data_IF_627936518127
#
_entry.id   IF_627936518127
#
_cell.length_a   1.000
_cell.length_b   1.000
_cell.length_c   1.000
_cell.angle_alpha   90.00
_cell.angle_beta   90.00
_cell.angle_gamma   90.00
#
_symmetry.space_group_name_H-M   'P 1'
#
loop_
_entity.id
_entity.type
_entity.pdbx_description
1 polymer ?
#
# COMPACT_ATOMS: atom_id res chain seq x y z
N UNK A 1 19.03 0.22 3.81
CA UNK A 1 18.57 -0.24 2.74
C UNK A 1 17.84 1.45 2.16
N UNK A 2 18.10 1.43 0.70
CA UNK A 2 17.73 2.80 -0.27
C UNK A 2 16.31 2.67 -0.24
N UNK A 3 15.55 3.42 -0.06
CA UNK A 3 13.85 3.73 -1.17
C UNK A 3 13.79 3.28 -1.99
N UNK A 4 13.14 2.26 -3.09
CA UNK A 4 13.46 2.38 -4.13
C UNK A 4 11.59 2.85 -4.64
N UNK A 5 12.17 4.19 -5.00
CA UNK A 5 10.55 5.26 -5.37
C UNK A 5 10.09 4.78 -6.84
N UNK A 6 10.90 4.30 -7.48
CA UNK A 6 10.26 3.62 -8.52
C UNK A 6 9.28 2.87 -8.67
N UNK A 7 9.66 1.57 -7.67
CA UNK A 7 8.72 0.53 -7.55
C UNK A 7 7.33 1.32 -6.44
N UNK A 8 7.59 1.97 -5.72
CA UNK A 8 6.90 2.67 -4.59
C UNK A 8 5.90 3.61 -5.77
N UNK A 9 6.00 4.01 -7.10
CA UNK A 9 5.58 4.79 -7.97
C UNK A 9 4.24 4.14 -8.76
N UNK A 10 4.90 2.61 -9.08
CA UNK A 10 4.75 1.53 -9.54
C UNK A 10 3.21 1.05 -8.75
N UNK A 11 3.81 0.70 -7.65
CA UNK A 11 2.87 0.41 -6.56
C UNK A 11 1.44 1.46 -6.18
N UNK A 12 1.46 2.69 -6.44
CA UNK A 12 0.83 3.77 -6.21
C UNK A 12 0.13 3.42 -7.37
N UNK A 13 0.45 3.84 -8.75
CA UNK A 13 -0.38 3.26 -10.15
C UNK A 13 -1.09 2.35 -10.33
N UNK A 14 -0.27 0.82 -9.70
CA UNK A 14 -1.65 0.10 -9.37
C UNK A 14 -2.80 0.14 -8.66
N UNK A 15 -2.60 0.55 -7.63
CA UNK A 15 -3.80 0.81 -6.02
C UNK A 15 -5.03 1.53 -7.03
N UNK A 16 -4.50 2.90 -7.64
CA UNK A 16 -5.15 3.51 -8.95
C UNK A 16 -6.10 3.00 -9.93
N UNK A 17 -5.29 2.03 -10.49
CA UNK A 17 -6.11 1.19 -11.69
C UNK A 17 -6.86 0.07 -10.85
N UNK A 18 -6.57 -0.64 -9.80
CA UNK A 18 -7.41 -1.32 -8.89
C UNK A 18 -8.81 -0.78 -8.58
N UNK A 19 -8.30 0.54 -7.84
CA UNK A 19 -9.70 1.49 -7.44
C UNK A 19 -11.02 2.00 -9.17
N UNK A 20 -10.13 2.41 -9.72
CA UNK A 20 -10.62 3.18 -10.81
C UNK A 20 -11.84 1.77 -11.64
N UNK A 21 -11.26 0.37 -11.34
CA UNK A 21 -11.86 -0.52 -11.93
C UNK A 21 -12.66 -1.45 -11.02
N UNK A 22 -12.68 -0.92 -9.75
CA UNK A 22 -13.82 -1.10 -8.65
C UNK A 22 -12.77 -2.98 -8.01
N UNK A 23 -11.67 -2.99 -8.74
CA UNK A 23 -11.27 -4.98 -7.98
C UNK A 23 -10.68 -4.26 -7.03
N UNK A 24 -10.59 -3.02 -5.78
CA UNK A 24 -9.54 -2.28 -4.82
C UNK A 24 -10.53 -3.71 -3.79
N UNK A 25 -9.69 -4.68 -3.10
CA UNK A 25 -9.92 -5.63 -2.46
C UNK A 25 -9.08 -5.50 -1.17
N UNK A 26 -9.73 -6.31 -0.02
CA UNK A 26 -8.86 -6.05 1.41
C UNK A 26 -7.57 -7.54 0.88
N UNK A 27 -7.26 -8.02 0.01
CA UNK A 27 -6.51 -9.10 -0.39
C UNK A 27 -5.19 -8.22 -1.14
N UNK A 28 -5.76 -7.23 -2.12
CA UNK A 28 -5.01 -6.60 -3.03
C UNK A 28 -4.37 -5.36 -2.28
N UNK A 29 -5.22 -4.79 -1.49
CA UNK A 29 -4.24 -3.52 -0.17
C UNK A 29 -3.11 -4.30 0.18
N UNK A 30 -3.62 -5.41 1.32
CA UNK A 30 -2.24 -6.13 2.32
C UNK A 30 -1.20 -6.32 1.17
N UNK A 31 -1.75 -6.99 0.20
CA UNK A 31 -0.21 -7.38 -0.79
C UNK A 31 0.60 -5.98 -1.54
N UNK A 32 0.09 -5.03 -1.75
CA UNK A 32 0.61 -3.90 -2.53
C UNK A 32 1.14 -2.99 -0.63
N UNK A 33 0.87 -3.36 0.12
CA UNK A 33 1.30 -2.29 1.40
C UNK A 33 2.37 -3.24 2.03
N UNK A 34 2.57 -4.37 1.91
CA UNK A 34 3.55 -5.70 2.20
C UNK A 34 5.18 -5.04 0.67
N UNK A 35 4.37 -4.94 0.06
CA UNK A 35 5.21 -4.69 -1.42
C UNK A 35 6.12 -3.46 -1.28
N UNK A 36 4.79 -2.53 -1.10
CA UNK A 36 5.26 -0.94 -1.13
C UNK A 36 6.04 -0.44 0.90
N UNK A 37 5.79 -1.51 1.63
CA UNK A 37 7.19 -1.42 2.76
C UNK A 37 8.18 -2.30 2.28
N UNK A 38 8.54 -3.35 1.81
CA UNK A 38 9.55 -3.78 1.34
C UNK A 38 10.55 -2.36 0.61
N UNK A 39 9.67 -2.02 -0.56
CA UNK A 39 10.73 -0.89 -1.06
C UNK A 39 10.63 0.40 -0.56
N UNK A 40 9.81 1.21 0.28
CA UNK A 40 9.99 2.26 0.89
C UNK A 40 10.31 2.49 2.74
N UNK A 41 9.95 1.04 3.25
CA UNK A 41 10.08 1.26 4.62
C UNK A 41 8.56 1.20 5.30
N UNK A 42 8.36 1.21 6.22
CA UNK A 42 7.67 1.37 7.03
C UNK A 42 7.06 2.78 7.45
N UNK A 43 8.20 3.65 7.14
CA UNK A 43 7.96 5.52 7.62
C UNK A 43 8.17 5.93 6.29
N UNK A 44 7.88 5.45 5.27
CA UNK A 44 7.78 6.57 4.08
C UNK A 44 6.34 6.99 3.75
N UNK A 45 6.54 8.44 3.32
CA UNK A 45 4.92 8.95 3.11
C UNK A 45 3.81 8.06 2.19
N UNK A 46 4.82 7.06 0.86
CA UNK A 46 3.75 6.32 0.35
C UNK A 46 3.16 5.31 0.82
N UNK A 47 3.45 4.71 2.03
CA UNK A 47 2.93 4.22 3.12
C UNK A 47 1.66 4.53 3.96
N UNK A 48 1.61 5.49 3.89
CA UNK A 48 0.83 6.67 4.83
C UNK A 48 -0.43 6.57 3.41
N UNK A 49 -0.06 7.23 2.17
CA UNK A 49 -0.75 7.57 0.90
C UNK A 49 -1.66 6.41 0.77
N UNK A 50 -1.44 4.80 0.67
CA UNK A 50 -2.27 3.83 0.40
C UNK A 50 -3.28 3.36 1.67
N UNK A 51 -2.87 3.93 3.20
CA UNK A 51 -3.69 3.42 3.87
C UNK A 51 -5.07 4.33 3.73
N UNK A 52 -4.63 5.79 3.13
CA UNK A 52 -6.11 6.68 2.71
C UNK A 52 -6.97 5.88 1.70
N UNK A 53 -6.55 4.82 0.72
CA UNK A 53 -7.68 4.57 0.23
C UNK A 53 -8.03 3.40 0.92
N UNK A 54 -7.71 2.62 1.69
CA UNK A 54 -8.02 1.65 2.40
C UNK A 54 -9.29 1.25 3.24
N UNK A 55 -10.46 0.68 2.95
CA UNK A 55 -11.29 0.75 3.93
C UNK A 55 -11.01 0.53 5.37
N UNK A 56 -11.43 1.14 6.26
CA UNK A 56 -11.41 0.97 8.02
C UNK A 56 -11.30 -0.51 8.58
N UNK A 57 -12.49 -1.18 7.90
CA UNK A 57 -12.03 -2.34 8.74
C UNK A 57 -10.92 -3.65 8.23
N UNK A 58 -10.17 -2.95 6.85
CA UNK A 58 -8.69 -3.73 6.58
C UNK A 58 -7.96 -2.96 7.74
N UNK A 59 -7.91 -1.09 7.87
CA UNK A 59 -6.39 -1.20 8.72
C UNK A 59 -7.05 -1.76 10.67
N UNK A 60 -7.73 -2.62 10.80
CA UNK A 60 -7.96 -3.43 12.21
C UNK A 60 -7.38 -4.74 11.71
N UNK A 61 -6.91 -4.95 10.61
CA UNK A 61 -6.38 -6.19 10.65
C UNK A 61 -4.41 -6.13 9.95
N UNK A 62 -4.49 -4.95 10.18
CA UNK A 62 -2.35 -4.43 10.36
C UNK A 62 -1.92 -4.78 11.37
N UNK A 63 -1.21 -6.31 10.67
CA UNK A 63 -0.13 -6.62 11.76
C UNK A 63 0.33 -5.26 12.43
N UNK A 64 1.42 -5.00 13.90
CA UNK A 64 1.52 -3.68 14.52
C UNK A 64 2.72 -3.60 13.92
N UNK A 65 3.21 -2.46 14.16
CA UNK A 65 4.51 -1.56 13.32
C UNK A 65 5.54 -1.78 13.99
N UNK A 66 6.22 -2.95 13.60
CA UNK A 66 7.80 -3.25 14.19
C UNK A 66 8.95 -2.81 13.54
#
# INVERSE_FOLDING_TARGET
MEPDWNRASAIMAEVEQLQARGAWTEAEFHRLLAELREAIGTAGEGTEMILLYAEPEWLERLPPRR
#
